data_IF_315017063243
#
_entry.id   IF_315017063243
#
_cell.length_a   1.000
_cell.length_b   1.000
_cell.length_c   1.000
_cell.angle_alpha   90.00
_cell.angle_beta   90.00
_cell.angle_gamma   90.00
#
_symmetry.space_group_name_H-M   'P 1'
#
loop_
_entity.id
_entity.type
_entity.pdbx_description
1 polymer ?
#
# COMPACT_ATOMS: atom_id res chain seq x y z
N UNK A 1 -37.83 -0.60 2.56
CA UNK A 1 -36.09 0.23 3.29
C UNK A 1 -35.36 -0.47 4.08
N UNK A 2 -35.90 -1.21 4.80
CA UNK A 2 -35.25 -2.23 5.60
C UNK A 2 -34.88 -3.50 5.02
N UNK A 3 -35.54 -3.94 4.38
CA UNK A 3 -34.93 -5.39 2.94
C UNK A 3 -33.81 -5.15 2.52
N UNK A 4 -33.66 -3.81 2.01
CA UNK A 4 -32.70 -3.76 1.00
C UNK A 4 -31.54 -3.10 1.74
N UNK A 5 -31.68 -2.75 2.66
CA UNK A 5 -30.72 -2.09 4.04
C UNK A 5 -29.61 -3.95 4.33
N UNK A 6 -31.03 -4.31 4.80
CA UNK A 6 -30.45 -6.06 4.99
C UNK A 6 -29.65 -6.97 4.20
N UNK A 7 -30.37 -6.55 2.61
CA UNK A 7 -29.90 -7.37 1.49
C UNK A 7 -28.13 -6.50 1.30
N UNK A 8 -27.94 -5.52 1.76
CA UNK A 8 -26.94 -5.00 1.39
C UNK A 8 -25.89 -5.42 2.11
N UNK A 9 -26.37 -5.29 3.55
CA UNK A 9 -25.13 -5.79 4.53
C UNK A 9 -24.86 -7.34 4.23
N UNK A 10 -26.10 -8.07 4.18
CA UNK A 10 -26.12 -9.44 3.94
C UNK A 10 -25.14 -9.89 2.75
N UNK A 11 -25.06 -8.77 1.79
CA UNK A 11 -24.26 -8.99 0.24
C UNK A 11 -22.40 -8.85 0.65
N UNK A 12 -22.53 -7.66 1.85
CA UNK A 12 -20.98 -7.63 2.50
C UNK A 12 -21.20 -8.60 3.16
N UNK A 13 -21.80 -9.24 4.16
CA UNK A 13 -21.20 -10.65 4.78
C UNK A 13 -21.33 -11.81 4.42
N UNK A 14 -22.09 -11.90 2.89
CA UNK A 14 -21.86 -12.74 2.29
C UNK A 14 -19.97 -13.36 1.60
N UNK A 15 -19.66 -12.15 1.30
CA UNK A 15 -18.42 -12.17 0.56
C UNK A 15 -17.06 -12.21 1.91
N UNK A 16 -17.41 -11.59 3.24
CA UNK A 16 -16.98 -12.40 4.58
C UNK A 16 -17.40 -13.55 4.62
N UNK A 17 -17.68 -14.42 4.06
CA UNK A 17 -18.02 -15.60 4.65
C UNK A 17 -17.28 -16.81 4.12
N UNK A 18 -16.07 -16.60 2.80
CA UNK A 18 -15.41 -17.51 2.42
C UNK A 18 -13.83 -17.37 3.01
N UNK A 19 -14.22 -18.43 3.97
CA UNK A 19 -13.52 -18.28 4.83
C UNK A 19 -11.75 -19.43 4.56
N UNK A 20 -11.00 -18.76 4.00
CA UNK A 20 -9.49 -19.51 3.74
C UNK A 20 -9.00 -20.35 5.20
N UNK A 21 -8.74 -21.63 5.08
CA UNK A 21 -7.95 -22.40 5.79
C UNK A 21 -6.96 -21.77 6.92
N UNK A 22 -7.20 -21.85 7.90
CA UNK A 22 -6.56 -20.82 8.86
C UNK A 22 -4.92 -22.02 8.68
N UNK A 23 -3.89 -20.90 8.48
CA UNK A 23 -2.58 -21.08 8.43
C UNK A 23 -1.95 -20.94 10.07
N UNK A 24 -1.42 -21.82 10.48
CA UNK A 24 -0.38 -21.93 11.82
C UNK A 24 0.48 -20.87 11.78
N UNK A 25 0.49 -19.99 12.73
CA UNK A 25 1.28 -18.49 13.16
C UNK A 25 2.65 -19.50 13.82
N UNK A 26 3.72 -19.34 12.59
CA UNK A 26 4.73 -19.97 12.76
C UNK A 26 5.45 -18.69 13.34
N UNK A 27 6.10 -19.00 14.71
CA UNK A 27 6.94 -18.12 15.70
C UNK A 27 8.30 -17.63 14.84
N UNK A 28 8.80 -16.74 15.69
CA UNK A 28 10.28 -16.32 14.77
C UNK A 28 11.09 -17.29 14.62
N UNK A 29 11.78 -17.33 13.55
CA UNK A 29 12.63 -17.85 13.02
C UNK A 29 13.83 -17.52 12.54
N UNK A 30 14.88 -17.92 11.98
CA UNK A 30 15.87 -17.50 10.82
C UNK A 30 15.79 -19.01 10.39
N UNK A 31 15.59 -18.63 8.62
CA UNK A 31 15.46 -19.74 7.75
C UNK A 31 16.49 -19.24 6.69
N UNK A 32 16.75 -20.34 5.94
CA UNK A 32 17.53 -20.61 4.96
C UNK A 32 17.31 -21.82 3.52
N UNK A 33 18.14 -21.41 2.91
CA UNK A 33 18.44 -22.37 1.50
C UNK A 33 19.82 -22.68 1.36
N UNK A 34 20.72 -23.47 1.67
CA UNK A 34 21.79 -23.63 1.13
C UNK A 34 22.26 -24.53 0.00
N UNK A 35 22.64 -23.69 -1.03
CA UNK A 35 23.07 -24.25 -2.62
C UNK A 35 24.44 -24.41 -3.10
N UNK A 36 24.95 -25.61 -3.93
CA UNK A 36 26.22 -25.90 -3.75
C UNK A 36 26.61 -24.83 -5.29
N UNK A 37 27.64 -25.08 -5.77
CA UNK A 37 28.08 -24.12 -6.90
C UNK A 37 26.98 -24.57 -8.31
N UNK A 38 26.53 -25.60 -8.35
CA UNK A 38 25.53 -25.90 -9.25
C UNK A 38 24.50 -25.47 -9.15
N UNK A 39 24.34 -24.81 -8.35
CA UNK A 39 22.59 -24.45 -7.52
C UNK A 39 21.84 -25.14 -6.94
N UNK A 40 22.56 -26.80 -6.89
CA UNK A 40 21.28 -27.72 -6.26
C UNK A 40 21.68 -27.48 -4.88
N UNK A 41 20.60 -27.80 -3.89
CA UNK A 41 20.39 -28.04 -2.89
C UNK A 41 21.60 -28.76 -2.19
N UNK A 42 22.24 -28.55 -0.64
CA UNK A 42 23.21 -29.25 -0.36
C UNK A 42 22.26 -29.41 1.38
N UNK A 43 22.58 -31.09 1.29
CA UNK A 43 22.29 -31.67 2.94
C UNK A 43 23.30 -31.22 3.58
N UNK A 44 22.88 -31.98 5.44
CA UNK A 44 23.77 -32.08 6.18
C UNK A 44 24.90 -31.02 6.10
N UNK A 45 24.30 -29.92 5.98
CA UNK A 45 25.03 -28.64 6.56
C UNK A 45 24.92 -28.05 8.21
N UNK A 46 26.03 -28.30 9.11
CA UNK A 46 25.34 -27.52 10.03
C UNK A 46 25.42 -25.77 10.24
N UNK A 47 24.58 -25.31 11.25
CA UNK A 47 24.33 -23.71 10.78
C UNK A 47 24.12 -23.37 12.46
N UNK A 48 24.66 -22.81 13.03
CA UNK A 48 24.58 -22.22 14.19
C UNK A 48 23.91 -20.93 14.23
N UNK A 49 23.31 -20.68 15.58
CA UNK A 49 22.78 -19.47 15.85
C UNK A 49 23.14 -19.06 16.78
N UNK A 50 23.47 -17.45 16.73
CA UNK A 50 24.20 -17.22 18.64
C UNK A 50 23.95 -15.81 18.50
N UNK A 51 23.20 -15.33 19.88
CA UNK A 51 23.50 -14.12 20.38
C UNK A 51 23.82 -13.55 21.26
N UNK A 52 25.35 -12.80 21.46
CA UNK A 52 26.83 -13.03 21.72
C UNK A 52 27.32 -14.13 21.96
N UNK A 53 28.09 -14.45 23.62
CA UNK A 53 28.68 -15.32 23.23
C UNK A 53 27.41 -16.93 23.67
N UNK A 54 26.46 -16.58 23.68
CA UNK A 54 25.25 -16.82 23.98
C UNK A 54 24.79 -18.40 22.69
N UNK A 55 24.87 -19.78 22.97
CA UNK A 55 24.54 -20.15 21.81
C UNK A 55 22.79 -20.40 21.95
N UNK A 56 22.08 -20.43 20.75
CA UNK A 56 20.70 -20.01 20.37
C UNK A 56 19.90 -21.41 20.22
N UNK A 57 20.80 -22.02 19.08
CA UNK A 57 20.56 -23.42 18.25
C UNK A 57 21.13 -23.88 17.25
N UNK A 58 20.83 -24.60 16.83
CA UNK A 58 21.47 -25.18 15.78
C UNK A 58 20.47 -26.09 14.70
N UNK A 59 20.55 -26.13 13.83
CA UNK A 59 19.86 -26.80 12.53
C UNK A 59 20.72 -27.30 11.49
N UNK A 60 20.46 -28.41 11.10
CA UNK A 60 20.82 -29.23 9.84
C UNK A 60 20.11 -29.51 8.63
N UNK A 61 21.27 -28.80 7.66
CA UNK A 61 20.48 -28.82 6.40
C UNK A 61 19.64 -30.13 5.79
N UNK A 62 18.53 -30.07 5.52
CA UNK A 62 17.27 -31.13 4.77
C UNK A 62 18.03 -31.68 3.06
N UNK A 63 17.25 -33.20 2.86
CA UNK A 63 17.61 -33.25 1.23
C UNK A 63 17.19 -32.15 0.71
N UNK A 64 16.16 -31.07 0.54
CA UNK A 64 16.46 -30.05 0.01
C UNK A 64 16.88 -28.74 0.01
N UNK A 65 18.05 -28.81 0.87
CA UNK A 65 18.81 -27.94 1.50
C UNK A 65 18.76 -26.84 2.50
N UNK A 66 17.09 -26.94 2.84
CA UNK A 66 16.66 -25.98 3.79
C UNK A 66 17.14 -26.29 5.54
N UNK A 67 16.93 -24.81 5.67
CA UNK A 67 17.27 -24.74 7.35
C UNK A 67 16.57 -24.20 7.98
N UNK A 68 15.61 -24.21 9.32
CA UNK A 68 15.02 -23.27 10.13
C UNK A 68 15.74 -23.66 11.67
N UNK A 69 15.85 -22.33 12.31
CA UNK A 69 16.19 -22.15 13.99
C UNK A 69 14.60 -21.08 14.27
N UNK A 70 14.16 -22.07 15.67
CA UNK A 70 13.37 -20.63 16.29
C UNK A 70 13.99 -20.44 17.19
N UNK A 71 14.24 -19.16 17.23
CA UNK A 71 14.52 -17.77 18.41
C UNK A 71 13.67 -17.19 19.25
N UNK A 72 14.51 -16.92 20.30
CA UNK A 72 13.98 -17.00 21.66
C UNK A 72 13.10 -15.74 21.59
N UNK A 73 13.25 -15.28 20.84
CA UNK A 73 12.51 -13.40 20.62
C UNK A 73 13.26 -12.26 19.30
N UNK A 74 12.53 -11.37 19.60
CA UNK A 74 13.37 -10.15 18.59
C UNK A 74 14.62 -9.51 19.01
N UNK A 75 15.42 -9.65 18.18
CA UNK A 75 17.12 -9.25 18.58
C UNK A 75 17.86 -9.42 17.18
N UNK A 76 19.94 -9.19 17.52
CA UNK A 76 20.47 -9.11 16.76
C UNK A 76 21.07 -11.01 16.94
N UNK A 77 21.12 -11.63 15.90
CA UNK A 77 22.07 -12.97 16.25
C UNK A 77 22.89 -12.84 14.96
N UNK A 78 23.74 -13.95 15.42
CA UNK A 78 24.75 -14.22 14.59
C UNK A 78 24.52 -15.63 13.83
N UNK A 79 24.94 -15.98 12.63
CA UNK A 79 24.71 -17.11 12.06
C UNK A 79 25.82 -17.36 11.59
N UNK A 80 26.30 -18.86 11.75
CA UNK A 80 27.53 -19.57 11.27
C UNK A 80 27.10 -20.88 10.68
N UNK A 81 28.20 -20.97 9.22
CA UNK A 81 27.84 -22.15 8.79
C UNK A 81 29.35 -22.71 9.43
N UNK A 82 29.22 -24.00 9.90
CA UNK A 82 30.19 -25.14 9.81
C UNK A 82 31.07 -25.30 8.55
N UNK A 83 32.48 -25.09 8.53
CA UNK A 83 32.97 -25.47 7.17
C UNK A 83 33.18 -27.03 7.16
N UNK A 84 33.23 -27.13 8.32
CA UNK A 84 33.73 -29.07 8.38
C UNK A 84 32.86 -29.72 7.70
N UNK A 85 31.30 -29.13 7.52
CA UNK A 85 30.49 -30.24 6.98
C UNK A 85 29.80 -29.79 5.61
N UNK A 86 31.22 -29.11 5.08
CA UNK A 86 30.68 -28.95 3.41
C UNK A 86 31.48 -29.99 3.12
N UNK A 87 30.53 -30.20 1.59
CA UNK A 87 31.37 -31.51 0.60
C UNK A 87 32.83 -30.83 0.17
N UNK A 88 33.47 -31.78 -0.01
CA UNK A 88 34.87 -31.79 -0.35
C UNK A 88 34.74 -30.97 -1.68
N UNK A 89 35.77 -29.82 -1.89
CA UNK A 89 35.45 -29.01 -3.06
C UNK A 89 34.85 -27.85 -3.26
N UNK A 90 34.08 -27.66 -1.96
CA UNK A 90 33.16 -26.46 -1.63
C UNK A 90 33.64 -25.60 -0.53
N UNK A 91 33.60 -24.33 -1.15
CA UNK A 91 33.76 -23.24 0.08
C UNK A 91 33.13 -22.26 0.32
N UNK A 92 33.06 -21.41 1.16
CA UNK A 92 32.19 -20.00 1.03
C UNK A 92 32.43 -19.01 0.08
N UNK A 93 32.05 -18.53 -0.91
CA UNK A 93 31.97 -18.16 -1.73
C UNK A 93 33.35 -16.61 -1.43
N UNK A 94 33.00 -16.48 -0.39
CA UNK A 94 33.64 -15.07 0.31
C UNK A 94 34.29 -15.65 1.67
N UNK A 95 35.93 -15.09 1.83
CA UNK A 95 36.48 -14.97 3.09
C UNK A 95 35.95 -14.78 4.05
N UNK A 96 35.64 -15.61 5.28
CA UNK A 96 34.65 -15.34 6.48
C UNK A 96 33.39 -15.08 5.93
N UNK A 97 32.75 -15.62 4.96
CA UNK A 97 31.40 -16.16 4.28
C UNK A 97 30.97 -16.83 5.09
N UNK A 98 31.18 -17.88 5.68
CA UNK A 98 30.81 -18.97 6.79
C UNK A 98 30.44 -18.13 7.67
N UNK A 99 30.54 -16.79 8.55
CA UNK A 99 29.91 -16.27 9.54
C UNK A 99 28.81 -14.73 9.38
N UNK A 100 28.09 -15.01 9.48
CA UNK A 100 27.18 -13.98 9.59
C UNK A 100 26.38 -12.96 10.20
N UNK A 101 27.02 -12.15 11.34
CA UNK A 101 26.67 -11.05 12.01
C UNK A 101 25.77 -9.92 12.01
N UNK A 102 25.12 -9.54 13.06
CA UNK A 102 23.99 -8.82 13.47
C UNK A 102 22.81 -8.50 12.45
N UNK A 103 22.44 -10.50 12.15
CA UNK A 103 21.22 -10.46 11.65
C UNK A 103 19.52 -9.78 12.46
N UNK A 104 19.20 -8.93 11.86
CA UNK A 104 18.05 -8.48 12.84
C UNK A 104 16.70 -9.46 13.15
N UNK A 105 16.24 -9.88 13.85
CA UNK A 105 14.85 -10.33 13.83
C UNK A 105 13.74 -9.67 14.36
N UNK A 106 13.10 -9.60 13.70
CA UNK A 106 11.46 -8.60 14.45
C UNK A 106 10.96 -9.46 14.75
N UNK A 107 9.76 -9.29 15.66
CA UNK A 107 8.60 -9.91 16.49
C UNK A 107 7.60 -10.50 15.26
N UNK A 108 7.12 -12.29 15.46
CA UNK A 108 6.36 -12.61 14.41
C UNK A 108 7.15 -12.73 12.97
N UNK A 109 8.59 -12.27 13.22
CA UNK A 109 9.07 -12.49 11.22
C UNK A 109 10.09 -13.54 11.50
N UNK A 110 9.89 -14.06 10.87
CA UNK A 110 10.89 -15.40 9.69
C UNK A 110 12.18 -14.34 9.29
N UNK A 111 13.21 -14.25 9.24
CA UNK A 111 14.31 -13.95 8.44
C UNK A 111 15.02 -14.78 7.81
N UNK A 112 14.88 -14.83 6.51
CA UNK A 112 16.05 -15.67 5.48
C UNK A 112 17.35 -15.24 5.22
N UNK A 113 18.33 -16.39 5.57
CA UNK A 113 19.60 -15.89 5.83
C UNK A 113 20.38 -16.76 4.79
N UNK A 114 21.32 -15.99 4.18
CA UNK A 114 21.92 -17.10 3.11
C UNK A 114 23.42 -17.39 2.63
N UNK A 115 23.94 -18.56 2.62
CA UNK A 115 25.01 -18.97 2.52
C UNK A 115 25.49 -18.85 1.04
N UNK A 116 26.11 -17.83 0.71
CA UNK A 116 26.76 -18.51 -1.31
C UNK A 116 27.95 -19.21 -1.26
N UNK A 117 27.51 -20.23 -1.44
CA UNK A 117 28.77 -21.31 -1.66
C UNK A 117 29.91 -21.41 -3.13
N UNK A 118 31.07 -21.69 -3.48
CA UNK A 118 31.67 -21.77 -4.60
C UNK A 118 32.37 -23.02 -4.68
N UNK A 119 32.82 -23.52 -5.54
CA UNK A 119 34.20 -24.40 -5.98
C UNK A 119 35.14 -23.78 -5.06
N UNK A 120 36.21 -24.69 -4.90
CA UNK A 120 37.69 -23.75 -3.64
C UNK A 120 38.63 -23.55 -4.56
N UNK A 121 38.51 -24.17 -6.28
CA UNK A 121 38.99 -23.12 -7.34
C UNK A 121 38.59 -21.51 -7.79
N UNK A 122 37.11 -21.16 -7.43
CA UNK A 122 36.50 -20.44 -7.95
C UNK A 122 36.34 -19.26 -6.35
N UNK A 123 36.86 -20.20 -5.36
CA UNK A 123 36.40 -18.84 -4.48
C UNK A 123 37.42 -17.46 -4.62
N UNK A 124 36.89 -16.57 -4.37
CA UNK A 124 37.52 -15.19 -5.15
C UNK A 124 37.78 -15.08 -6.22
N UNK A 125 37.09 -15.78 -7.31
CA UNK A 125 37.89 -15.17 -8.82
C UNK A 125 36.19 -14.83 -9.19
N UNK A 126 35.24 -14.82 -8.70
CA UNK A 126 34.22 -14.45 -9.21
C UNK A 126 34.28 -12.70 -8.78
N UNK A 127 34.83 -11.71 -9.56
CA UNK A 127 34.71 -10.62 -10.19
C UNK A 127 33.73 -10.01 -10.87
N UNK A 128 33.75 -10.85 -12.13
CA UNK A 128 32.94 -10.36 -13.28
C UNK A 128 31.41 -11.19 -13.68
N UNK A 129 31.08 -11.77 -12.60
CA UNK A 129 29.73 -12.03 -12.81
C UNK A 129 28.60 -12.20 -11.81
N UNK A 130 29.07 -11.64 -10.42
CA UNK A 130 27.80 -12.21 -9.29
C UNK A 130 28.86 -10.83 -8.18
N UNK A 131 27.68 -10.37 -7.45
CA UNK A 131 27.64 -9.31 -6.47
C UNK A 131 29.48 -9.07 -6.03
N UNK A 132 29.89 -8.40 -6.36
CA UNK A 132 31.31 -7.76 -6.29
C UNK A 132 30.92 -7.48 -4.20
N UNK A 133 32.00 -7.91 -3.75
CA UNK A 133 32.17 -6.76 -2.46
C UNK A 133 31.74 -5.65 -2.77
N UNK A 134 31.05 -5.04 -1.78
CA UNK A 134 30.47 -3.53 -2.26
C UNK A 134 31.76 -2.83 -2.39
N UNK A 135 31.90 -2.40 -3.71
CA UNK A 135 33.40 -1.18 -3.62
C UNK A 135 32.45 -0.09 -3.03
N UNK A 136 33.41 0.48 -2.39
CA UNK A 136 32.98 2.12 -1.80
C UNK A 136 32.61 2.77 -3.26
N UNK A 137 31.75 2.15 -4.38
CA UNK A 137 30.49 3.37 -4.74
C UNK A 137 30.32 3.46 -3.64
N UNK A 138 31.15 5.31 -3.55
CA UNK A 138 30.01 6.04 -3.18
C UNK A 138 28.42 5.98 -3.16
N UNK A 139 27.89 5.55 -1.91
CA UNK A 139 26.73 5.42 -1.95
C UNK A 139 25.96 6.22 -2.50
N UNK A 140 24.67 5.83 -3.47
CA UNK A 140 24.20 6.94 -4.69
C UNK A 140 24.57 8.47 -3.76
N UNK A 141 25.29 9.33 -4.85
CA UNK A 141 25.39 11.02 -4.17
C UNK A 141 24.23 11.37 -3.98
N UNK A 142 24.17 12.30 -2.76
CA UNK A 142 23.03 12.76 -2.42
C UNK A 142 21.89 13.29 -3.53
N UNK A 143 22.67 13.82 -4.62
CA UNK A 143 21.34 13.86 -5.65
C UNK A 143 21.18 12.75 -6.38
N UNK A 144 22.02 11.63 -6.49
CA UNK A 144 20.95 10.48 -7.04
C UNK A 144 20.16 10.16 -5.94
N UNK A 145 20.55 9.72 -5.02
CA UNK A 145 19.26 9.76 -3.53
C UNK A 145 18.14 10.44 -3.72
N UNK A 146 18.13 11.61 -4.10
CA UNK A 146 16.91 12.78 -4.21
C UNK A 146 16.26 12.26 -5.37
N UNK A 147 17.34 12.42 -6.42
CA UNK A 147 16.62 12.22 -7.68
C UNK A 147 15.50 10.68 -7.77
N UNK A 148 16.05 10.00 -6.64
CA UNK A 148 15.00 8.31 -6.70
C UNK A 148 13.86 8.39 -5.47
N UNK A 149 14.20 9.52 -4.54
CA UNK A 149 12.63 9.53 -3.77
C UNK A 149 12.34 10.49 -4.12
N UNK A 150 12.18 11.46 -5.12
CA UNK A 150 11.50 12.28 -5.70
C UNK A 150 10.49 11.28 -6.98
N UNK A 151 11.09 10.60 -7.71
CA UNK A 151 10.62 9.65 -8.36
C UNK A 151 9.79 8.26 -7.45
N UNK A 152 10.04 7.83 -6.33
CA UNK A 152 9.17 7.34 -5.33
C UNK A 152 7.89 7.93 -4.84
N UNK A 153 8.63 9.82 -4.64
CA UNK A 153 7.56 10.64 -4.05
C UNK A 153 6.33 10.67 -5.01
N UNK A 154 6.15 10.51 -6.38
CA UNK A 154 5.55 10.71 -7.38
C UNK A 154 4.75 9.84 -7.77
N UNK A 155 5.18 8.40 -7.35
CA UNK A 155 4.62 7.45 -7.29
C UNK A 155 3.80 7.44 -6.08
N UNK A 156 4.05 7.28 -4.97
CA UNK A 156 3.46 7.57 -3.92
C UNK A 156 2.51 8.61 -3.93
N UNK A 157 2.81 9.98 -4.51
CA UNK A 157 1.57 10.89 -4.67
C UNK A 157 0.11 10.67 -5.33
N UNK A 158 0.99 10.29 -6.73
CA UNK A 158 -0.11 9.60 -7.44
C UNK A 158 -0.94 8.19 -7.06
N UNK A 159 -0.50 7.70 -6.09
CA UNK A 159 -1.69 6.66 -5.61
C UNK A 159 -2.83 7.68 -4.57
N UNK A 160 -1.79 8.05 -3.61
CA UNK A 160 -2.47 9.19 -2.90
C UNK A 160 -3.87 9.89 -3.95
N UNK A 161 -3.41 10.60 -4.61
CA UNK A 161 -4.18 11.69 -5.19
C UNK A 161 -5.60 10.96 -6.03
N UNK A 162 -5.50 8.99 -6.44
CA UNK A 162 -6.86 8.77 -7.22
C UNK A 162 -7.58 8.67 -5.98
N UNK A 163 -6.82 8.06 -4.66
CA UNK A 163 -7.39 7.14 -3.60
C UNK A 163 -8.28 9.12 -3.25
N UNK A 164 -7.53 10.49 -2.84
CA UNK A 164 -8.15 11.44 -2.76
C UNK A 164 -9.50 12.21 -3.51
N UNK A 165 -8.98 12.34 -4.75
CA UNK A 165 -10.13 12.55 -5.92
C UNK A 165 -11.39 11.96 -4.93
N UNK A 166 -11.34 11.09 -5.38
CA UNK A 166 -12.88 10.67 -4.76
C UNK A 166 -13.15 11.14 -3.36
N UNK A 167 -12.83 11.20 -2.13
CA UNK A 167 -12.57 11.97 -1.04
C UNK A 167 -13.43 13.15 -1.24
N UNK A 168 -12.49 13.90 -2.25
CA UNK A 168 -12.34 15.71 -2.37
C UNK A 168 -13.95 15.74 -3.23
N UNK A 169 -14.06 14.83 -3.86
CA UNK A 169 -15.77 15.12 -4.49
C UNK A 169 -17.08 14.83 -3.89
N UNK A 170 -16.66 13.73 -2.83
CA UNK A 170 -17.73 13.34 -1.75
C UNK A 170 -17.65 14.65 -1.12
N UNK A 171 -16.81 14.81 -0.46
CA UNK A 171 -16.95 16.24 0.37
C UNK A 171 -17.05 17.32 0.11
N UNK A 172 -17.17 17.82 -1.54
CA UNK A 172 -16.92 18.89 -2.34
C UNK A 172 -18.88 19.26 -2.96
N UNK A 173 -19.37 18.01 -3.06
CA UNK A 173 -20.76 17.72 -3.33
C UNK A 173 -21.54 17.57 -1.80
N UNK A 174 -21.67 17.08 -0.52
CA UNK A 174 -22.04 16.61 0.67
C UNK A 174 -21.21 17.41 2.12
N UNK A 175 -20.52 17.89 1.87
CA UNK A 175 -19.59 18.58 2.90
C UNK A 175 -19.66 17.25 4.27
N UNK A 176 -19.39 16.15 3.49
CA UNK A 176 -19.36 15.13 4.16
C UNK A 176 -17.67 14.49 4.95
N UNK A 177 -16.86 14.43 5.61
CA UNK A 177 -15.72 14.09 6.31
C UNK A 177 -16.28 12.57 6.24
N UNK A 178 -16.01 12.17 5.37
CA UNK A 178 -16.03 10.64 5.24
C UNK A 178 -14.87 9.39 5.30
N UNK A 179 -14.86 9.02 6.91
CA UNK A 179 -13.78 8.14 7.53
C UNK A 179 -13.53 6.87 6.72
N UNK A 180 -14.70 6.09 6.57
CA UNK A 180 -15.27 5.08 6.14
C UNK A 180 -14.46 5.19 4.33
N UNK A 181 -14.26 6.07 3.84
CA UNK A 181 -13.58 6.04 2.62
C UNK A 181 -11.73 5.45 2.47
N UNK A 182 -11.42 5.43 3.58
CA UNK A 182 -10.20 4.42 4.22
C UNK A 182 -10.35 3.04 3.50
N UNK A 183 -11.44 2.66 3.95
CA UNK A 183 -12.02 0.84 4.00
C UNK A 183 -12.37 0.70 2.79
N UNK A 184 -12.66 1.67 1.69
CA UNK A 184 -12.93 1.79 0.70
C UNK A 184 -11.85 1.30 -0.75
N UNK A 185 -10.67 1.41 0.01
CA UNK A 185 -9.31 1.48 -0.43
C UNK A 185 -8.94 0.14 0.05
N UNK A 186 -9.34 -0.13 0.72
CA UNK A 186 -8.82 -2.18 1.72
C UNK A 186 -9.45 -2.87 1.05
N UNK A 187 -10.90 -2.43 0.65
CA UNK A 187 -11.64 -3.54 0.22
C UNK A 187 -11.58 -3.70 -1.50
N UNK A 188 -11.12 -2.81 -2.04
CA UNK A 188 -10.12 -2.37 -3.26
C UNK A 188 -9.52 -3.55 -3.53
N UNK A 189 -8.33 -3.24 -2.94
CA UNK A 189 -7.25 -4.04 -2.99
C UNK A 189 -7.22 -5.71 -2.53
N UNK A 190 -8.24 -5.74 -1.44
CA UNK A 190 -8.57 -7.11 -0.83
C UNK A 190 -9.38 -8.21 -1.55
N UNK A 191 -10.74 -7.52 -2.44
CA UNK A 191 -11.22 -8.17 -3.18
C UNK A 191 -10.40 -8.39 -4.64
N UNK A 192 -9.05 -7.18 -5.16
CA UNK A 192 -8.01 -8.04 -6.19
C UNK A 192 -7.51 -9.09 -5.56
N UNK A 193 -6.99 -9.01 -4.27
CA UNK A 193 -6.13 -10.07 -3.94
C UNK A 193 -6.77 -11.60 -3.76
N UNK A 194 -8.28 -11.34 -3.09
CA UNK A 194 -9.03 -12.87 -3.36
C UNK A 194 -9.25 -13.33 -4.57
N UNK A 195 -9.60 -12.47 -5.71
CA UNK A 195 -9.21 -12.66 -7.33
C UNK A 195 -8.43 -13.18 -7.71
N UNK A 196 -7.10 -12.81 -7.27
CA UNK A 196 -5.63 -12.98 -7.61
C UNK A 196 -4.78 -14.16 -6.49
N UNK A 197 -5.15 -14.47 -6.22
CA UNK A 197 -4.46 -15.54 -5.29
C UNK A 197 -5.49 -17.12 -4.42
N UNK A 198 -6.41 -16.13 -3.69
CA UNK A 198 -7.13 -17.20 -3.11
C UNK A 198 -8.40 -17.77 -3.60
N UNK A 199 -9.08 -16.77 -5.03
CA UNK A 199 -10.18 -17.47 -5.31
C UNK A 199 -9.81 -18.25 -6.88
N UNK A 200 -10.23 -17.44 -8.09
CA UNK A 200 -10.30 -18.31 -9.59
C UNK A 200 -8.97 -18.00 -10.06
N UNK A 201 -7.91 -17.61 -8.99
CA UNK A 201 -6.22 -17.34 -9.44
C UNK A 201 -5.82 -16.26 -10.60
N UNK A 202 -7.11 -15.72 -10.90
CA UNK A 202 -6.98 -14.60 -11.99
C UNK A 202 -5.50 -13.78 -12.33
N UNK A 203 -5.28 -13.41 -13.01
CA UNK A 203 -4.39 -12.56 -13.52
C UNK A 203 -4.81 -10.80 -12.63
N UNK A 204 -3.75 -10.24 -12.48
CA UNK A 204 -4.06 -8.83 -11.42
C UNK A 204 -4.41 -8.23 -12.03
N UNK A 205 -4.70 -7.85 -13.92
CA UNK A 205 -5.56 -6.87 -14.33
C UNK A 205 -6.97 -7.34 -14.18
N UNK A 206 -7.30 -8.40 -14.67
CA UNK A 206 -8.70 -8.39 -14.62
C UNK A 206 -9.61 -8.60 -13.18
N UNK A 207 -8.65 -8.51 -12.22
CA UNK A 207 -8.76 -9.11 -10.77
C UNK A 207 -8.68 -7.27 -10.43
N UNK A 208 -8.21 -6.36 -10.71
CA UNK A 208 -8.18 -5.66 -10.52
C UNK A 208 -9.59 -4.60 -11.29
N UNK A 209 -9.86 -5.07 -12.63
CA UNK A 209 -11.10 -4.24 -12.83
C UNK A 209 -12.15 -4.43 -12.40
N UNK A 210 -12.66 -6.03 -12.06
CA UNK A 210 -13.33 -6.60 -11.12
C UNK A 210 -13.35 -5.82 -9.76
N UNK A 211 -12.64 -5.76 -9.12
CA UNK A 211 -12.04 -4.64 -7.58
C UNK A 211 -12.82 -3.34 -7.95
N UNK A 212 -12.69 -2.87 -9.15
CA UNK A 212 -12.91 -1.25 -9.78
C UNK A 212 -14.73 -1.25 -9.83
N UNK A 213 -14.92 -2.10 -10.19
CA UNK A 213 -16.52 -2.47 -10.96
C UNK A 213 -17.21 -2.41 -9.52
N UNK A 214 -16.49 -3.78 -8.07
CA UNK A 214 -17.29 -3.71 -6.64
C UNK A 214 -16.96 -2.56 -6.21
N UNK A 215 -15.88 -1.34 -6.36
CA UNK A 215 -15.89 -0.71 -5.29
C UNK A 215 -16.81 0.54 -5.95
N UNK A 216 -16.96 0.45 -7.49
CA UNK A 216 -18.07 1.48 -8.08
C UNK A 216 -19.66 1.13 -7.29
N UNK A 217 -19.50 -0.36 -7.73
CA UNK A 217 -21.05 -0.71 -6.81
C UNK A 217 -21.34 -0.87 -5.56
N UNK A 218 -20.32 -0.51 -4.07
CA UNK A 218 -19.81 -0.45 -2.86
C UNK A 218 -20.25 0.88 -2.70
N UNK A 219 -19.32 1.96 -3.27
CA UNK A 219 -19.67 3.46 -3.03
C UNK A 219 -21.47 3.86 -3.32
N UNK A 220 -21.54 3.17 -4.43
CA UNK A 220 -23.21 3.10 -4.80
C UNK A 220 -24.03 2.38 -3.68
N UNK A 221 -23.86 1.63 -3.35
CA UNK A 221 -24.38 1.01 -2.01
C UNK A 221 -24.46 1.55 -0.91
N UNK A 222 -23.27 1.95 -0.49
CA UNK A 222 -22.79 2.75 1.21
C UNK A 222 -23.71 3.75 0.75
N UNK A 223 -23.93 4.69 -0.44
CA UNK A 223 -24.91 5.78 -0.95
C UNK A 223 -26.29 5.65 -0.52
N UNK A 224 -26.51 5.05 -1.00
CA UNK A 224 -28.10 4.29 -1.18
C UNK A 224 -28.71 3.78 0.04
N UNK A 225 -27.77 2.99 0.95
CA UNK A 225 -27.93 2.45 1.69
C UNK A 225 -28.02 3.36 3.50
N UNK A 226 -27.01 3.95 3.12
CA UNK A 226 -26.95 4.63 4.54
C UNK A 226 -26.73 6.18 4.94
N UNK A 227 -25.77 6.73 3.48
CA UNK A 227 -25.99 7.89 3.62
C UNK A 227 -27.45 9.30 2.89
N UNK A 228 -27.57 8.78 2.27
CA UNK A 228 -29.09 8.85 1.44
C UNK A 228 -30.14 8.76 2.21
N UNK A 229 -30.60 7.86 2.74
CA UNK A 229 -31.28 7.83 3.73
C UNK A 229 -31.22 9.01 4.69
N UNK A 230 -30.02 9.05 5.50
CA UNK A 230 -29.86 9.63 6.87
C UNK A 230 -29.86 11.31 6.27
N UNK A 231 -29.48 11.34 5.41
CA UNK A 231 -29.34 13.09 4.72
C UNK A 231 -31.24 13.46 4.49
N UNK A 232 -32.02 12.18 3.95
CA UNK A 232 -33.64 12.45 3.75
C UNK A 232 -34.26 12.51 5.16
N UNK A 233 -33.49 12.23 6.19
CA UNK A 233 -34.13 12.41 7.10
C UNK A 233 -33.67 13.51 8.26
N UNK A 234 -32.68 14.57 7.69
CA UNK A 234 -32.32 15.70 8.27
C UNK A 234 -31.06 15.21 9.14
N UNK A 235 -30.67 14.56 9.42
CA UNK A 235 -29.40 13.65 10.09
C UNK A 235 -28.25 14.71 10.20
N UNK A 236 -27.98 15.36 11.26
CA UNK A 236 -26.92 16.57 11.16
C UNK A 236 -25.43 16.18 10.89
N UNK A 237 -24.70 16.65 10.05
CA UNK A 237 -23.41 16.54 9.69
C UNK A 237 -22.26 15.49 10.43
N UNK A 238 -22.42 16.58 12.23
CA UNK A 238 -21.93 15.40 13.34
C UNK A 238 -22.40 14.43 13.37
N UNK A 239 -23.40 13.82 13.20
CA UNK A 239 -24.03 12.94 13.71
C UNK A 239 -23.69 11.67 12.58
N UNK A 240 -23.69 12.52 10.62
CA UNK A 240 -23.11 11.66 10.08
C UNK A 240 -21.60 11.27 9.85
N UNK A 241 -21.02 12.54 10.34
CA UNK A 241 -19.46 12.01 11.26
C UNK A 241 -19.73 10.71 11.75
N UNK A 242 -20.06 10.65 13.05
CA UNK A 242 -20.45 9.32 13.90
C UNK A 242 -20.19 8.65 13.12
N UNK A 243 -21.61 8.30 12.66
CA UNK A 243 -21.87 6.78 11.30
C UNK A 243 -20.68 6.76 10.81
N UNK A 244 -19.94 7.94 9.72
CA UNK A 244 -18.53 7.46 9.25
C UNK A 244 -17.63 6.16 9.88
N UNK A 245 -17.58 6.81 11.43
CA UNK A 245 -16.72 6.51 12.15
C UNK A 245 -16.80 4.88 12.68
N UNK A 246 -18.09 4.96 12.84
CA UNK A 246 -19.08 3.38 12.92
C UNK A 246 -18.62 2.49 11.98
N UNK A 247 -18.91 2.88 10.86
CA UNK A 247 -18.90 2.32 9.36
C UNK A 247 -17.64 1.72 8.86
N UNK A 248 -16.53 2.55 9.65
CA UNK A 248 -14.81 2.29 8.87
C UNK A 248 -14.82 1.46 10.16
N UNK A 249 -14.91 1.18 11.11
CA UNK A 249 -14.29 0.22 12.43
C UNK A 249 -15.16 -1.11 12.21
N UNK A 250 -16.47 -0.67 11.44
CA UNK A 250 -17.06 -2.07 10.84
C UNK A 250 -16.57 -2.80 9.77
N UNK A 251 -16.38 -2.20 8.84
CA UNK A 251 -15.89 -2.57 7.84
C UNK A 251 -13.84 -2.76 7.75
N UNK A 252 -12.99 -2.15 8.48
CA UNK A 252 -12.15 -2.52 9.07
C UNK A 252 -11.99 -3.97 9.55
N UNK A 253 -12.68 -4.26 10.83
CA UNK A 253 -12.72 -5.30 11.74
C UNK A 253 -13.45 -6.97 11.01
N UNK A 254 -14.40 -6.33 9.87
CA UNK A 254 -15.31 -7.32 8.79
C UNK A 254 -14.08 -7.86 8.28
N UNK A 255 -13.21 -6.94 7.89
CA UNK A 255 -11.90 -6.98 6.48
C UNK A 255 -11.19 -8.27 7.57
N UNK A 256 -11.06 -7.44 8.79
CA UNK A 256 -9.87 -8.23 10.09
C UNK A 256 -9.97 -9.54 10.26
N UNK A 257 -11.04 -10.06 10.18
CA UNK A 257 -11.67 -11.26 10.59
C UNK A 257 -12.20 -12.12 9.25
N UNK A 258 -12.30 -11.48 7.79
CA UNK A 258 -12.08 -12.63 6.99
C UNK A 258 -11.01 -12.65 5.70
N UNK A 259 -10.07 -11.56 6.11
CA UNK A 259 -9.01 -11.15 5.58
C UNK A 259 -7.33 -12.07 6.32
N UNK A 260 -7.88 -11.99 7.48
CA UNK A 260 -6.87 -11.64 8.73
C UNK A 260 -5.79 -10.69 8.96
N UNK A 261 -4.96 -10.53 10.26
CA UNK A 261 -4.08 -9.75 10.59
C UNK A 261 -3.12 -9.95 9.73
N UNK A 262 -2.42 -11.11 9.25
CA UNK A 262 -1.31 -10.58 8.60
C UNK A 262 -1.05 -10.46 7.20
N UNK A 263 -0.27 -9.61 6.94
CA UNK A 263 -0.27 -8.98 5.25
C UNK A 263 0.44 -10.06 4.28
N UNK A 264 -0.46 -9.65 2.63
CA UNK A 264 -0.27 -10.78 1.98
C UNK A 264 -0.07 -10.06 0.54
N UNK A 265 1.31 -10.66 -0.04
CA UNK A 265 1.62 -10.22 -1.28
C UNK A 265 0.25 -10.52 -2.62
N UNK A 266 0.25 -9.62 -3.57
CA UNK A 266 -0.38 -10.53 -4.84
C UNK A 266 0.65 -11.30 -5.27
N UNK A 267 -0.07 -12.07 -6.44
CA UNK A 267 0.62 -13.36 -6.60
C UNK A 267 1.97 -12.75 -8.15
N UNK A 268 1.00 -11.74 -8.30
CA UNK A 268 1.69 -11.29 -10.08
C UNK A 268 2.15 -10.14 -9.57
N UNK A 269 3.57 -9.73 -10.20
CA UNK A 269 4.42 -8.46 -10.20
C UNK A 269 5.29 -8.43 -8.66
N UNK A 270 5.13 -9.33 -8.37
CA UNK A 270 6.43 -9.21 -6.77
C UNK A 270 7.99 -9.36 -6.76
N UNK A 271 8.24 -9.69 -8.49
CA UNK A 271 9.80 -9.88 -8.61
C UNK A 271 9.86 -9.44 -9.84
N UNK A 272 10.18 -8.28 -9.99
CA UNK A 272 10.96 -7.53 -11.43
C UNK A 272 12.40 -7.05 -11.91
N UNK A 273 12.80 -7.39 -12.52
CA UNK A 273 13.79 -6.79 -12.49
C UNK A 273 13.73 -5.08 -12.64
N UNK A 274 14.69 -4.27 -11.86
CA UNK A 274 14.63 -2.86 -12.37
C UNK A 274 15.38 -2.18 -13.41
N UNK A 275 14.27 -1.48 -14.16
CA UNK A 275 14.49 -0.57 -15.13
C UNK A 275 15.92 0.29 -14.88
N UNK A 276 17.11 0.64 -15.24
CA UNK A 276 17.99 1.60 -14.53
C UNK A 276 17.66 2.06 -15.89
N UNK A 277 17.94 3.61 -15.92
CA UNK A 277 18.55 4.94 -15.86
C UNK A 277 19.82 5.84 -15.66
N UNK A 278 20.66 5.83 -15.96
CA UNK A 278 21.69 6.40 -14.54
C UNK A 278 21.06 6.21 -13.17
N UNK A 279 21.13 7.79 -12.64
CA UNK A 279 21.24 7.64 -11.50
C UNK A 279 19.69 7.07 -10.54
N UNK A 280 18.76 6.80 -11.53
CA UNK A 280 17.07 6.49 -11.86
C UNK A 280 16.61 4.54 -11.36
N UNK A 281 16.24 4.34 -10.79
CA UNK A 281 15.89 3.04 -10.81
C UNK A 281 14.47 2.78 -10.37
N UNK A 282 13.41 2.25 -11.72
CA UNK A 282 12.07 1.86 -11.24
C UNK A 282 11.95 0.60 -11.74
N UNK A 283 10.86 0.12 -10.96
CA UNK A 283 10.48 -1.34 -11.42
C UNK A 283 9.21 -1.26 -12.72
N UNK A 284 9.19 -1.86 -13.90
CA UNK A 284 8.02 -2.36 -14.66
C UNK A 284 6.58 -1.70 -13.93
N UNK A 285 6.51 -2.27 -12.41
CA UNK A 285 5.06 -2.07 -11.82
C UNK A 285 4.97 -0.50 -11.27
N UNK A 286 5.98 -0.04 -10.85
CA UNK A 286 5.63 1.42 -10.75
C UNK A 286 5.70 2.65 -11.58
N UNK A 287 6.44 2.53 -12.72
CA UNK A 287 6.29 2.63 -13.80
C UNK A 287 4.43 2.84 -14.30
N UNK A 288 4.25 1.60 -14.75
CA UNK A 288 2.83 0.94 -14.79
C UNK A 288 1.75 1.97 -13.92
N UNK A 289 2.05 1.99 -12.84
CA UNK A 289 1.31 2.42 -11.40
C UNK A 289 1.12 4.17 -11.87
N UNK A 290 2.28 4.84 -12.00
CA UNK A 290 2.57 5.96 -12.35
C UNK A 290 1.55 6.27 -13.25
N UNK A 291 1.78 6.04 -14.16
CA UNK A 291 1.22 6.15 -15.83
C UNK A 291 -0.06 5.52 -15.95
N UNK A 292 -0.57 4.75 -15.66
CA UNK A 292 -1.93 4.62 -15.28
C UNK A 292 -2.67 5.36 -14.60
N UNK A 293 -1.85 6.08 -13.62
CA UNK A 293 -2.49 7.16 -11.97
C UNK A 293 -2.59 8.06 -12.99
N UNK A 294 -1.92 8.72 -13.82
CA UNK A 294 -2.14 10.07 -14.70
C UNK A 294 -2.67 9.58 -15.36
N UNK A 295 -3.20 8.87 -16.19
CA UNK A 295 -3.95 8.77 -17.17
C UNK A 295 -5.26 8.63 -16.25
N UNK A 296 -5.87 8.11 -15.36
CA UNK A 296 -6.85 8.25 -14.63
C UNK A 296 -7.39 9.29 -14.19
N UNK A 297 -6.87 10.01 -13.43
CA UNK A 297 -6.69 11.54 -13.30
C UNK A 297 -6.61 12.79 -14.39
N UNK A 298 -6.21 12.21 -15.48
CA UNK A 298 -6.63 13.23 -16.40
C UNK A 298 -7.59 13.13 -16.67
N UNK A 299 -8.17 11.63 -17.12
CA UNK A 299 -10.08 10.87 -17.60
C UNK A 299 -10.86 11.63 -16.74
N UNK A 300 -10.99 11.52 -15.41
CA UNK A 300 -11.27 12.04 -14.44
C UNK A 300 -11.85 13.72 -14.34
N UNK A 301 -10.68 14.39 -14.62
CA UNK A 301 -10.51 16.18 -14.83
C UNK A 301 -11.45 16.15 -16.06
N UNK A 302 -11.00 15.85 -17.13
CA UNK A 302 -11.62 15.67 -18.06
C UNK A 302 -13.30 15.65 -18.21
N UNK A 303 -13.63 14.16 -17.63
CA UNK A 303 -15.09 13.55 -17.18
C UNK A 303 -15.68 14.74 -16.39
N UNK A 304 -14.78 15.69 -15.67
CA UNK A 304 -15.46 16.38 -14.71
C UNK A 304 -15.55 17.97 -16.08
N UNK A 305 -14.65 18.36 -16.37
CA UNK A 305 -14.46 19.57 -17.18
C UNK A 305 -15.83 19.45 -18.35
N UNK A 306 -15.74 18.19 -19.16
CA UNK A 306 -16.53 18.12 -20.74
C UNK A 306 -17.83 17.32 -20.68
N UNK A 307 -17.72 16.81 -19.64
CA UNK A 307 -19.34 15.85 -19.39
C UNK A 307 -20.30 16.90 -18.63
N UNK A 308 -21.81 16.30 -19.29
CA UNK A 308 -22.65 16.62 -18.47
C UNK A 308 -22.87 16.53 -17.06
N UNK A 309 -22.59 15.36 -16.61
CA UNK A 309 -22.15 14.50 -15.77
C UNK A 309 -21.50 15.45 -14.85
N UNK A 310 -20.10 15.94 -15.16
CA UNK A 310 -19.51 16.70 -14.51
C UNK A 310 -19.39 18.35 -14.72
N UNK A 311 -20.48 18.85 -14.97
CA UNK A 311 -20.79 19.74 -14.95
C UNK A 311 -21.79 20.10 -13.68
N UNK A 312 -22.59 19.09 -13.87
CA UNK A 312 -23.60 18.97 -12.42
C UNK A 312 -23.06 18.17 -11.21
N UNK A 313 -21.82 17.64 -11.11
CA UNK A 313 -21.42 17.48 -10.10
C UNK A 313 -20.55 18.61 -9.33
N UNK A 314 -19.93 19.64 -9.98
CA UNK A 314 -19.56 21.28 -10.32
C UNK A 314 -20.50 21.86 -9.71
N UNK A 315 -22.07 22.33 -9.93
CA UNK A 315 -22.77 22.75 -9.44
C UNK A 315 -23.27 22.97 -8.49
N UNK A 316 -23.66 21.26 -8.05
CA UNK A 316 -23.80 20.86 -7.09
C UNK A 316 -23.26 21.13 -5.66
N UNK A 317 -21.54 21.33 -5.99
CA UNK A 317 -20.18 21.56 -4.99
C UNK A 317 -20.23 23.17 -4.76
N UNK A 318 -20.54 23.68 -6.07
CA UNK A 318 -20.42 25.35 -5.44
C UNK A 318 -22.15 25.92 -4.57
N UNK A 319 -23.29 24.97 -5.26
CA UNK A 319 -24.45 25.43 -4.26
C UNK A 319 -25.19 24.37 -4.90
N UNK A 320 -25.84 23.89 -3.95
CA UNK A 320 -27.00 22.69 -3.85
C UNK A 320 -27.96 23.16 -4.00
N UNK A 321 -28.60 24.45 -3.03
CA UNK A 321 -29.84 24.78 -3.47
C UNK A 321 -30.19 25.09 -5.06
N UNK A 322 -29.84 25.85 -5.52
CA UNK A 322 -29.28 26.37 -6.72
C UNK A 322 -29.62 25.06 -7.93
N UNK A 323 -28.09 24.24 -7.35
CA UNK A 323 -28.38 23.09 -8.70
C UNK A 323 -29.94 22.49 -8.81
N UNK A 324 -30.52 22.48 -7.80
CA UNK A 324 -31.41 21.61 -7.02
C UNK A 324 -33.22 22.60 -7.95
N UNK A 325 -32.94 24.03 -7.59
CA UNK A 325 -33.55 24.93 -8.50
C UNK A 325 -33.81 24.80 -9.96
N UNK A 326 -32.34 24.73 -10.18
CA UNK A 326 -32.16 24.73 -11.62
C UNK A 326 -32.72 23.09 -12.55
N UNK A 327 -33.17 22.63 -11.77
CA UNK A 327 -33.56 20.94 -12.27
C UNK A 327 -32.25 20.24 -12.49
N UNK A 328 -31.14 20.41 -11.73
CA UNK A 328 -30.24 18.87 -11.43
C UNK A 328 -30.97 18.34 -10.10
N UNK A 329 -31.26 16.81 -11.07
CA UNK A 329 -31.30 15.73 -9.64
C UNK A 329 -30.28 15.95 -8.66
N UNK A 330 -30.14 16.04 -7.79
CA UNK A 330 -28.90 16.49 -6.81
C UNK A 330 -28.52 14.75 -6.01
N UNK A 331 -29.84 14.29 -5.76
CA UNK A 331 -29.64 13.06 -5.54
C UNK A 331 -28.82 11.40 -6.45
N UNK A 332 -29.12 12.26 -7.42
CA UNK A 332 -28.18 11.16 -8.31
C UNK A 332 -26.92 11.55 -8.75
N UNK A 333 -26.63 13.04 -8.57
CA UNK A 333 -25.16 13.84 -8.70
C UNK A 333 -24.38 13.08 -8.04
N UNK A 334 -25.13 12.95 -6.56
CA UNK A 334 -24.25 12.87 -5.18
C UNK A 334 -24.03 11.29 -5.36
N UNK A 335 -25.03 10.17 -5.76
CA UNK A 335 -25.21 8.91 -6.48
C UNK A 335 -23.81 8.14 -7.52
N UNK A 336 -23.70 9.42 -8.12
CA UNK A 336 -22.61 8.93 -9.38
C UNK A 336 -21.02 9.11 -8.31
N UNK A 337 -20.85 10.68 -7.74
CA UNK A 337 -19.66 10.94 -7.30
C UNK A 337 -19.83 9.93 -6.31
N UNK A 338 -19.99 9.34 -5.28
CA UNK A 338 -20.31 8.12 -4.35
C UNK A 338 -19.47 6.70 -5.34
N UNK A 339 -20.29 6.68 -6.34
CA UNK A 339 -19.72 5.34 -7.49
C UNK A 339 -18.32 5.88 -7.86
N UNK A 340 -17.99 6.66 -8.26
CA UNK A 340 -16.92 7.20 -8.98
C UNK A 340 -16.07 7.50 -8.21
N UNK A 341 -15.78 7.93 -6.21
CA UNK A 341 -14.97 7.46 -5.52
C UNK A 341 -14.53 6.60 -5.14
N UNK A 342 -15.74 5.31 -4.79
CA UNK A 342 -15.54 3.90 -4.59
C UNK A 342 -14.86 3.04 -5.48
N UNK A 343 -14.72 3.33 -7.03
CA UNK A 343 -14.01 2.78 -8.07
C UNK A 343 -12.74 3.48 -8.42
N UNK A 344 -12.30 5.13 -7.86
CA UNK A 344 -10.88 5.44 -7.87
C UNK A 344 -10.33 4.96 -5.88
N UNK A 345 -11.42 4.55 -5.31
CA UNK A 345 -10.63 4.26 -4.02
C UNK A 345 -10.01 2.81 -4.03
N UNK A 346 -11.10 1.72 -4.96
CA UNK A 346 -10.58 0.28 -5.15
C UNK A 346 -9.32 0.43 -5.66
N UNK A 347 -9.20 1.36 -6.89
CA UNK A 347 -7.83 1.32 -8.06
C UNK A 347 -6.66 1.48 -7.44
N UNK A 348 -6.48 2.96 -6.35
CA UNK A 348 -5.77 3.35 -6.05
C UNK A 348 -5.22 2.13 -4.42
N UNK A 349 -6.43 1.73 -4.46
CA UNK A 349 -6.53 0.45 -3.10
C UNK A 349 -5.69 -0.62 -4.03
N UNK A 350 -5.46 -0.95 -5.02
CA UNK A 350 -4.98 -1.70 -5.67
C UNK A 350 -3.51 -1.67 -6.14
N UNK A 351 -3.01 -0.30 -6.17
CA UNK A 351 -2.16 -0.10 -6.95
C UNK A 351 -1.13 0.53 -5.23
N UNK A 352 -1.58 0.77 -4.52
CA UNK A 352 -1.39 0.67 -2.92
C UNK A 352 -0.62 -1.15 -2.23
N UNK A 353 -1.31 -1.96 -2.90
CA UNK A 353 -1.25 -3.26 -2.52
C UNK A 353 -0.36 -3.91 -3.36
N UNK A 354 -0.28 -3.59 -4.39
CA UNK A 354 1.05 -3.79 -5.63
C UNK A 354 2.86 -3.31 -4.97
N UNK A 355 2.23 -1.85 -4.25
CA UNK A 355 3.72 -1.13 -4.22
C UNK A 355 3.99 -1.63 -2.59
N UNK A 356 3.30 -2.25 -2.14
CA UNK A 356 3.61 -2.67 -0.55
C UNK A 356 2.56 -3.97 -0.25
N UNK A 357 2.62 -5.00 0.80
CA UNK A 357 1.82 -5.80 1.29
C UNK A 357 0.17 -5.36 1.16
N UNK A 358 -0.72 -6.36 0.66
CA UNK A 358 -1.87 -5.96 1.43
C UNK A 358 -2.16 -6.30 2.42
N UNK A 359 -2.65 -5.07 3.37
CA UNK A 359 -3.30 -5.53 4.88
C UNK A 359 -4.48 -4.92 5.52
N UNK A 360 -5.36 -5.46 5.73
CA UNK A 360 -6.26 -5.28 6.51
C UNK A 360 -6.68 -3.79 6.94
N UNK A 361 -5.37 -3.03 7.70
CA UNK A 361 -5.63 -1.67 8.18
C UNK A 361 -4.67 -0.49 6.98
N UNK A 362 -4.30 -1.13 5.71
CA UNK A 362 -4.04 -0.44 4.61
C UNK A 362 -4.58 1.11 4.80
N UNK A 363 -5.79 1.25 4.22
CA UNK A 363 -6.86 1.94 3.96
C UNK A 363 -6.80 3.31 5.16
N UNK A 364 -6.89 2.79 6.46
CA UNK A 364 -6.50 3.51 7.50
C UNK A 364 -5.49 4.46 7.18
N UNK A 365 -4.40 3.30 7.41
CA UNK A 365 -3.50 4.63 7.36
C UNK A 365 -3.06 5.44 6.20
N UNK A 366 -3.31 5.06 4.98
CA UNK A 366 -3.48 5.79 3.56
C UNK A 366 -4.52 7.06 4.40
N UNK A 367 -5.28 6.97 4.72
CA UNK A 367 -6.47 7.98 4.88
C UNK A 367 -6.10 9.53 5.43
N UNK A 368 -5.28 9.24 6.60
CA UNK A 368 -4.74 10.51 7.07
C UNK A 368 -4.05 11.24 6.14
N UNK A 369 -3.30 10.80 5.57
CA UNK A 369 -2.47 11.30 4.49
C UNK A 369 -3.32 11.64 3.06
N UNK A 370 -4.39 10.74 2.67
CA UNK A 370 -5.12 11.38 1.80
C UNK A 370 -5.93 12.71 2.40
N UNK A 371 -6.29 12.95 4.13
CA UNK A 371 -7.10 14.46 4.38
C UNK A 371 -6.11 15.19 4.35
N UNK A 372 -4.98 14.31 4.59
CA UNK A 372 -3.63 15.61 4.73
C UNK A 372 -3.23 16.19 3.18
N UNK A 373 -3.93 15.72 2.27
CA UNK A 373 -3.49 16.03 0.97
C UNK A 373 -4.76 16.85 0.43
N UNK A 374 -5.98 16.42 0.63
CA UNK A 374 -7.05 17.30 0.36
C UNK A 374 -7.29 18.25 1.11
N UNK A 375 -7.10 18.57 2.34
CA UNK A 375 -7.07 19.77 2.77
C UNK A 375 -5.89 20.54 2.21
N UNK A 376 -4.77 20.06 2.19
CA UNK A 376 -3.73 20.83 1.62
C UNK A 376 -3.62 21.44 0.18
N UNK A 377 -4.60 20.81 -0.45
CA UNK A 377 -5.17 21.41 -2.05
C UNK A 377 -6.41 21.95 -1.66
N UNK A 378 -6.75 22.12 -1.11
CA UNK A 378 -8.28 23.04 -0.84
C UNK A 378 -9.69 21.80 -0.88
N UNK A 379 -9.76 21.71 0.30
CA UNK A 379 -11.14 20.98 0.29
C UNK A 379 -12.56 21.00 -0.81
N UNK A 380 -12.62 19.74 -1.24
CA UNK A 380 -13.51 19.55 -2.29
C UNK A 380 -13.23 20.18 -3.72
N UNK A 381 -12.21 20.27 -4.05
CA UNK A 381 -11.66 20.59 -5.35
C UNK A 381 -10.67 19.42 -5.59
N UNK A 382 -11.32 18.70 -6.89
CA UNK A 382 -10.46 17.55 -7.52
C UNK A 382 -9.23 17.78 -7.80
N UNK A 383 -8.43 18.75 -8.71
CA UNK A 383 -7.53 19.52 -8.64
C UNK A 383 -6.40 20.08 -7.52
N UNK A 384 -7.39 20.23 -6.33
CA UNK A 384 -6.45 20.57 -5.23
C UNK A 384 -6.39 19.38 -4.57
N UNK A 385 -6.98 18.55 -4.45
CA UNK A 385 -6.63 17.24 -4.36
C UNK A 385 -5.61 16.37 -5.47
N UNK A 386 -5.49 16.47 -6.08
CA UNK A 386 -4.39 16.15 -6.89
C UNK A 386 -2.94 16.76 -6.82
N UNK A 387 -2.78 18.29 -6.91
CA UNK A 387 -1.91 18.84 -6.32
C UNK A 387 -1.36 18.84 -5.14
N UNK A 388 -2.19 18.85 -3.76
CA UNK A 388 -1.93 18.19 -2.54
C UNK A 388 -1.38 16.82 -2.37
N UNK A 389 -2.23 16.13 -2.94
CA UNK A 389 -1.07 14.51 -3.18
C UNK A 389 -0.18 14.33 -3.71
N UNK A 390 0.05 15.09 -4.55
CA UNK A 390 1.40 15.05 -5.13
C UNK A 390 2.96 15.69 -4.41
N UNK A 391 2.20 17.12 -3.74
CA UNK A 391 3.01 17.66 -2.69
C UNK A 391 3.10 16.75 -1.39
N UNK A 392 2.54 15.87 -0.84
CA UNK A 392 1.96 15.41 0.45
C UNK A 392 3.13 13.64 0.01
N UNK A 393 2.93 13.43 -1.26
CA UNK A 393 4.15 12.44 -1.27
C UNK A 393 4.89 12.76 -1.66
N UNK A 394 5.39 13.44 -2.86
CA UNK A 394 7.01 14.45 -2.66
C UNK A 394 7.76 14.37 -1.06
N UNK A 395 6.91 15.39 -0.25
CA UNK A 395 7.17 15.10 0.92
C UNK A 395 7.74 14.32 2.08
N UNK A 396 6.70 13.27 1.86
CA UNK A 396 6.84 12.15 2.48
C UNK A 396 8.19 11.35 2.25
N UNK A 397 8.78 11.21 1.00
CA UNK A 397 9.86 10.35 0.68
C UNK A 397 10.76 10.92 0.54
N UNK A 398 10.89 12.42 0.05
CA UNK A 398 12.10 13.69 0.13
C UNK A 398 12.94 13.18 1.79
N UNK A 399 11.50 13.50 2.22
CA UNK A 399 12.12 14.03 3.99
C UNK A 399 12.87 12.82 4.47
N UNK A 400 13.01 11.60 3.99
CA UNK A 400 13.61 10.05 4.55
C UNK A 400 15.06 10.51 3.97
N UNK A 401 15.59 11.33 3.47
CA UNK A 401 16.80 11.54 2.97
C UNK A 401 17.68 12.42 4.63
N UNK A 402 17.05 12.86 5.13
CA UNK A 402 17.51 13.86 6.30
C UNK A 402 17.37 12.58 7.92
N UNK A 403 16.04 12.32 7.93
CA UNK A 403 15.01 11.85 8.49
C UNK A 403 14.77 10.12 8.50
N UNK A 404 14.47 9.82 10.08
CA UNK A 404 13.95 8.20 9.74
C UNK A 404 12.72 8.01 8.94
N UNK A 405 12.71 7.08 8.14
CA UNK A 405 11.67 6.31 7.34
C UNK A 405 10.37 6.21 8.04
N UNK A 406 10.56 5.68 9.91
CA UNK A 406 9.50 5.35 10.58
C UNK A 406 8.65 6.73 10.57
N UNK A 407 9.51 7.71 10.53
CA UNK A 407 8.93 9.17 10.60
C UNK A 407 8.10 9.99 8.98
N UNK A 408 8.44 8.97 8.29
CA UNK A 408 7.90 9.54 6.83
C UNK A 408 6.36 10.27 6.88
N UNK A 409 5.52 9.25 7.08
CA UNK A 409 4.01 9.78 7.23
C UNK A 409 3.71 11.30 8.15
N UNK A 410 4.27 10.97 9.38
CA UNK A 410 4.38 12.30 10.65
C UNK A 410 5.03 13.63 9.47
N UNK A 411 5.89 14.04 8.84
CA UNK A 411 6.71 15.12 8.25
C UNK A 411 5.43 15.70 6.98
N UNK A 412 4.96 14.45 6.48
CA UNK A 412 4.06 14.66 5.23
C UNK A 412 2.74 15.80 6.21
N UNK A 413 2.45 15.18 7.47
CA UNK A 413 1.45 16.00 8.43
C UNK A 413 2.11 17.61 8.67
N UNK A 414 3.30 17.33 9.36
CA UNK A 414 3.86 18.59 9.55
C UNK A 414 3.61 19.79 8.26
N UNK A 415 4.38 19.37 6.97
CA UNK A 415 4.25 20.10 5.84
C UNK A 415 2.79 20.57 5.85
N UNK A 416 1.69 19.94 6.18
CA UNK A 416 0.43 20.05 5.72
C UNK A 416 0.16 21.27 6.98
N UNK A 417 0.43 21.25 8.41
CA UNK A 417 0.33 21.99 8.81
C UNK A 417 1.05 23.53 8.76
N UNK A 418 2.66 23.96 8.29
CA UNK A 418 3.12 24.67 8.13
C UNK A 418 2.39 25.43 6.99
N UNK A 419 1.86 24.42 5.45
CA UNK A 419 1.33 25.36 4.33
C UNK A 419 -0.39 26.03 5.37
N UNK A 420 -1.03 25.24 5.96
CA UNK A 420 -1.93 25.81 6.67
C UNK A 420 -2.04 26.80 7.36
N UNK A 421 -1.11 27.16 8.29
CA UNK A 421 -0.45 28.17 8.87
C UNK A 421 -0.14 29.44 7.97
N UNK A 422 0.51 29.03 6.75
CA UNK A 422 0.83 30.21 5.67
C UNK A 422 -0.52 30.62 4.73
N UNK A 423 -1.12 29.57 4.79
CA UNK A 423 -2.32 29.15 3.85
C UNK A 423 -3.54 28.51 4.09
N UNK A 424 -4.65 29.08 5.12
CA UNK A 424 -5.59 28.01 4.97
C UNK A 424 -6.30 27.68 4.55
N UNK A 425 -6.58 28.53 3.17
CA UNK A 425 -7.22 27.55 2.03
C UNK A 425 -6.47 26.51 1.25
N UNK A 426 -5.38 26.21 1.57
CA UNK A 426 -4.86 25.08 0.97
C UNK A 426 -4.05 25.60 -0.58
N UNK A 427 -4.02 25.55 -1.39
CA UNK A 427 -2.59 25.91 -2.26
C UNK A 427 -3.40 26.07 -3.56
N UNK A 428 -4.72 25.30 -3.97
CA UNK A 428 -5.86 25.99 -4.72
C UNK A 428 -7.08 26.12 -4.20
N UNK A 429 -7.15 26.39 -3.14
CA UNK A 429 -8.66 26.79 -2.60
C UNK A 429 -8.68 28.44 -3.06
N UNK A 430 -10.25 29.14 -3.14
CA UNK A 430 -10.64 30.37 -3.46
C UNK A 430 -11.10 30.70 -1.91
N UNK A 431 -10.36 32.18 -1.94
CA UNK A 431 -10.63 32.69 -0.94
C UNK A 431 -12.59 32.91 -0.88
N UNK A 432 -13.03 32.18 -0.46
CA UNK A 432 -14.62 32.92 0.05
C UNK A 432 -14.41 34.16 0.64
N UNK A 433 -14.60 35.26 0.55
CA UNK A 433 -15.09 36.46 0.53
C UNK A 433 -16.38 36.48 1.64
N UNK A 434 -15.98 36.35 3.10
CA UNK A 434 -16.72 36.25 3.96
C UNK A 434 -17.65 37.49 3.81
N UNK A 435 -18.85 37.72 3.24
CA UNK A 435 -19.33 38.77 3.14
C UNK A 435 -21.20 38.84 3.64
#
# INVERSE_FOLDING_TARGET
>A
MRRTLAAALLALAAILLVTPAAFAAEGEALAGTVRGPDRKPVADIVIKVQQGEKEVGEATTGADGKWRVEVPGPGRYDVSLDVGSLPQGVVPRRQGGEALSGISVTEGQERNVLFPLAAQGQAGQGADGGPSAPQADTGPGTGEKFLQLLLEGVRFGAIIAITSVGLSLIFGTTKLVNFAHGEMVTLGAVIAWFLNLQGPSWQLVPATLVAVVAGVGIGGAIERGIWQPLRRRGVALIQMFIVSIGLALLIRHGVQVWFGATAQPYNDYQIQERLTWGPLSITPRDLTIIVISFAVLVAVGLGLQRTRIGKAMRAVADNRDLAESSGIDVSRVILYVWMLAGGLASLGGVFYGVSENVSFNMGFRLLLLMFAAVILGGLGTAYGAIAGSLVVGIVAQVSTLWLPVELQNAWALVVLILVLLFRPQGILGRAERVG
#
